data_IF_618632049685
#
_entry.id   IF_618632049685
#
_cell.length_a   1.000
_cell.length_b   1.000
_cell.length_c   1.000
_cell.angle_alpha   90.00
_cell.angle_beta   90.00
_cell.angle_gamma   90.00
#
_symmetry.space_group_name_H-M   'P 1'
#
loop_
_entity.id
_entity.type
_entity.pdbx_description
1 polymer ?
#
# COMPACT_ATOMS: atom_id res chain seq x y z
N UNK A 1 -35.03 -3.53 -15.76
CA UNK A 1 -34.91 -4.39 -14.42
C UNK A 1 -33.42 -4.55 -14.23
N UNK A 2 -33.28 -3.77 -12.46
CA UNK A 2 -32.27 -3.36 -11.89
C UNK A 2 -32.00 -4.86 -11.35
N UNK A 3 -30.53 -5.62 -11.78
CA UNK A 3 -29.71 -6.46 -11.12
C UNK A 3 -29.50 -6.22 -10.06
N UNK A 4 -30.17 -6.42 -8.75
CA UNK A 4 -29.61 -6.18 -7.65
C UNK A 4 -28.45 -7.31 -7.50
N UNK A 5 -26.92 -7.01 -7.33
CA UNK A 5 -26.34 -7.62 -7.44
C UNK A 5 -26.64 -8.31 -5.71
N UNK A 6 -26.58 -9.86 -6.21
CA UNK A 6 -27.02 -10.74 -4.84
C UNK A 6 -25.48 -11.11 -4.30
N UNK A 7 -24.97 -10.35 -3.68
CA UNK A 7 -24.07 -9.88 -2.51
C UNK A 7 -23.72 -11.59 -1.88
N UNK A 8 -22.79 -12.50 -2.55
CA UNK A 8 -22.78 -14.14 -2.00
C UNK A 8 -21.85 -13.79 -0.44
N UNK A 9 -22.56 -14.28 0.41
CA UNK A 9 -22.07 -14.20 2.10
C UNK A 9 -20.79 -14.96 1.87
N UNK A 10 -20.55 -15.87 1.85
CA UNK A 10 -19.05 -16.76 1.25
C UNK A 10 -18.11 -16.19 0.84
N UNK A 11 -18.23 -14.93 0.18
CA UNK A 11 -17.23 -14.16 -0.98
C UNK A 11 -16.69 -12.89 0.18
N UNK A 12 -17.67 -12.34 0.96
CA UNK A 12 -17.13 -11.40 2.17
C UNK A 12 -16.50 -11.66 2.76
N UNK A 13 -16.97 -13.02 3.70
CA UNK A 13 -15.87 -13.98 4.66
C UNK A 13 -14.60 -13.77 4.35
N UNK A 14 -14.47 -14.91 3.13
CA UNK A 14 -13.19 -14.91 2.54
C UNK A 14 -12.23 -13.73 2.41
N UNK A 15 -13.18 -12.47 1.48
CA UNK A 15 -12.24 -11.38 1.71
C UNK A 15 -11.50 -10.82 2.70
N UNK A 16 -12.61 -10.79 3.81
CA UNK A 16 -12.23 -10.10 5.12
C UNK A 16 -11.07 -10.65 5.70
N UNK A 17 -10.93 -12.37 5.53
CA UNK A 17 -10.07 -13.58 5.88
C UNK A 17 -8.69 -13.22 5.71
N UNK A 18 -8.62 -12.88 4.00
CA UNK A 18 -7.69 -12.69 2.85
C UNK A 18 -7.14 -11.24 3.59
N UNK A 19 -7.81 -9.99 4.16
CA UNK A 19 -7.44 -8.75 4.04
C UNK A 19 -6.53 -8.92 5.53
N UNK A 20 -7.06 -10.05 6.46
CA UNK A 20 -6.77 -9.74 8.00
C UNK A 20 -5.29 -10.58 7.58
N UNK A 21 -5.23 -11.57 7.12
CA UNK A 21 -3.52 -12.26 6.95
C UNK A 21 -2.50 -11.70 6.13
N UNK A 22 -3.70 -10.61 5.09
CA UNK A 22 -2.30 -10.01 4.29
C UNK A 22 -1.52 -8.41 5.38
N UNK A 23 -2.75 -8.51 6.01
CA UNK A 23 -1.98 -7.17 6.76
C UNK A 23 -1.32 -7.93 8.06
N UNK A 24 -1.59 -9.07 8.37
CA UNK A 24 -0.71 -10.01 9.46
C UNK A 24 0.76 -10.12 8.63
N UNK A 25 1.02 -10.19 7.67
CA UNK A 25 2.31 -10.26 6.73
C UNK A 25 2.74 -9.33 6.22
N UNK A 26 1.71 -8.00 6.17
CA UNK A 26 2.30 -6.63 6.11
C UNK A 26 3.21 -6.11 7.64
N UNK A 27 2.43 -6.68 8.73
CA UNK A 27 3.67 -6.55 9.83
C UNK A 27 4.54 -7.11 9.97
N UNK A 28 5.18 -8.75 9.63
CA UNK A 28 6.11 -9.34 9.42
C UNK A 28 6.69 -8.44 8.45
N UNK A 29 6.73 -7.79 7.47
CA UNK A 29 7.30 -7.36 6.75
C UNK A 29 7.97 -5.61 7.50
N UNK A 30 6.97 -5.07 8.38
CA UNK A 30 7.35 -3.69 8.71
C UNK A 30 8.52 -3.91 9.95
N UNK A 31 9.10 -5.09 9.66
CA UNK A 31 9.98 -5.62 10.94
C UNK A 31 11.10 -5.50 9.95
N UNK A 32 11.28 -5.65 9.04
CA UNK A 32 12.29 -5.04 8.09
C UNK A 32 12.39 -4.03 7.56
N UNK A 33 12.99 -2.72 8.32
CA UNK A 33 13.05 -1.57 8.26
C UNK A 33 14.01 -0.91 7.69
N UNK A 34 13.81 0.33 7.03
CA UNK A 34 15.07 1.18 6.03
C UNK A 34 15.23 2.27 7.02
N UNK A 35 16.43 2.69 7.63
CA UNK A 35 16.73 3.48 7.94
C UNK A 35 16.24 3.50 9.37
N UNK A 36 15.93 2.76 10.18
CA UNK A 36 15.21 2.92 11.80
C UNK A 36 13.90 3.69 11.54
N UNK A 37 13.21 4.21 10.21
CA UNK A 37 12.33 4.95 9.99
C UNK A 37 11.15 3.53 9.72
N UNK A 38 9.85 4.69 9.73
CA UNK A 38 8.55 3.99 8.97
C UNK A 38 8.40 3.66 7.76
N UNK A 39 10.15 3.37 6.75
CA UNK A 39 9.85 2.69 5.67
C UNK A 39 10.24 1.51 5.63
N UNK A 40 9.42 0.65 5.20
CA UNK A 40 9.52 -0.96 5.47
C UNK A 40 9.15 -1.62 4.49
N UNK A 41 9.14 -3.10 4.34
CA UNK A 41 8.74 -3.97 3.17
C UNK A 41 6.84 -4.61 3.80
N UNK A 42 6.32 -3.10 4.21
CA UNK A 42 4.56 -3.80 5.10
C UNK A 42 3.71 -3.32 4.23
N UNK A 43 4.24 -2.85 2.59
CA UNK A 43 3.40 -2.17 1.41
C UNK A 43 3.58 -3.08 0.34
N UNK A 44 4.13 -4.61 0.43
CA UNK A 44 3.96 -5.27 -0.78
C UNK A 44 3.23 -6.49 -0.53
N UNK A 45 2.52 -6.74 0.83
CA UNK A 45 1.25 -7.26 1.31
C UNK A 45 -0.36 -6.43 0.03
N UNK A 46 0.08 -4.92 0.48
CA UNK A 46 -0.84 -4.40 0.52
C UNK A 46 -1.00 -4.59 -1.58
N UNK A 47 0.16 -3.99 -2.24
CA UNK A 47 -0.29 -4.12 -3.37
C UNK A 47 -0.67 -5.37 -3.90
N UNK A 48 0.01 -6.76 -3.44
CA UNK A 48 -0.47 -8.06 -3.62
C UNK A 48 -1.98 -8.18 -3.71
N UNK A 49 -2.20 -7.40 -2.58
CA UNK A 49 -3.57 -7.61 -2.45
C UNK A 49 -4.69 -6.55 -3.27
N UNK A 50 -4.04 -5.62 -3.46
CA UNK A 50 -4.68 -5.28 -4.77
C UNK A 50 -4.71 -5.58 -6.36
N UNK A 51 -3.82 -6.71 -6.50
CA UNK A 51 -4.17 -7.79 -7.53
C UNK A 51 -4.49 -8.92 -7.36
N UNK A 52 -4.78 -9.36 -6.16
CA UNK A 52 -5.28 -10.92 -6.15
C UNK A 52 -6.23 -11.06 -5.33
N UNK A 53 -7.13 -9.73 -4.74
CA UNK A 53 -8.21 -9.21 -4.01
C UNK A 53 -9.36 -8.33 -4.87
N UNK A 54 -9.27 -6.92 -4.66
CA UNK A 54 -9.13 -5.60 -5.72
C UNK A 54 -8.81 -4.47 -5.38
N UNK A 55 -8.82 -3.61 -5.71
CA UNK A 55 -7.80 -2.20 -5.64
C UNK A 55 -8.33 -1.82 -4.40
N UNK A 56 -9.75 -1.60 -4.20
CA UNK A 56 -10.22 -1.10 -2.45
C UNK A 56 -9.47 -2.45 -1.20
N UNK A 57 -9.45 -3.57 -1.84
CA UNK A 57 -9.02 -4.68 -0.39
C UNK A 57 -7.59 -4.18 -0.29
N UNK A 58 -6.36 -3.82 -0.98
CA UNK A 58 -5.01 -3.52 -1.68
C UNK A 58 -5.30 -1.95 -0.59
N UNK A 59 -5.94 -1.16 -0.55
CA UNK A 59 -6.19 -0.10 -0.02
C UNK A 59 -5.88 0.31 1.37
N UNK A 60 -7.08 -1.01 1.65
CA UNK A 60 -7.57 -0.57 3.40
C UNK A 60 -6.56 -1.81 4.23
N UNK A 61 -5.58 -2.62 3.37
CA UNK A 61 -4.55 -3.35 3.71
C UNK A 61 -3.33 -2.11 3.69
N UNK A 62 -3.18 -1.63 2.87
CA UNK A 62 -2.01 -0.82 2.78
C UNK A 62 -2.47 0.80 4.50
N UNK A 63 -3.64 1.26 4.23
CA UNK A 63 -3.94 1.98 5.16
C UNK A 63 -3.44 1.35 6.70
N UNK A 64 -4.11 -0.25 6.59
CA UNK A 64 -3.70 -0.37 8.13
C UNK A 64 -2.31 -0.69 8.69
N UNK A 65 -1.51 -1.20 7.18
CA UNK A 65 -0.39 -1.51 7.49
C UNK A 65 0.61 -0.86 7.57
N UNK A 66 0.27 0.31 7.20
CA UNK A 66 0.96 1.50 7.50
C UNK A 66 1.38 1.82 8.85
N UNK A 67 -0.13 2.03 9.24
CA UNK A 67 -0.13 2.58 10.66
C UNK A 67 0.33 1.43 11.44
N UNK A 68 0.45 0.38 11.31
CA UNK A 68 1.16 -0.75 12.26
C UNK A 68 3.01 -0.57 11.91
N UNK A 69 3.00 -0.31 11.06
CA UNK A 69 4.47 0.03 10.65
C UNK A 69 5.02 1.40 11.70
N UNK A 70 4.35 2.88 11.37
CA UNK A 70 4.55 3.53 12.27
C UNK A 70 4.59 3.38 13.37
N UNK A 71 3.00 2.84 14.34
CA UNK A 71 3.66 2.34 15.63
C UNK A 71 4.33 1.57 16.59
N UNK A 72 5.10 0.62 15.45
CA UNK A 72 6.49 -0.52 16.03
C UNK A 72 7.35 0.48 15.42
N UNK A 73 7.58 1.28 14.78
CA UNK A 73 8.66 2.68 14.92
C UNK A 73 8.76 4.12 15.78
N UNK A 74 7.68 3.56 16.88
CA UNK A 74 7.32 4.87 17.92
C UNK A 74 7.03 6.41 17.25
N UNK A 75 5.91 6.15 15.75
CA UNK A 75 6.17 7.12 15.63
C UNK A 75 6.93 8.44 15.35
N UNK A 76 7.91 8.04 14.49
CA UNK A 76 8.52 9.18 14.72
C UNK A 76 8.52 10.36 14.35
N UNK A 77 7.69 10.83 12.91
CA UNK A 77 7.03 11.51 12.25
C UNK A 77 5.60 12.41 12.78
N UNK A 78 5.38 11.95 14.27
CA UNK A 78 4.40 11.87 15.24
C UNK A 78 2.92 11.26 14.35
N UNK A 79 1.65 10.91 15.33
CA UNK A 79 0.80 10.03 14.66
C UNK A 79 -0.17 10.84 13.86
N UNK A 80 -0.43 12.03 13.56
CA UNK A 80 -1.16 12.48 12.86
C UNK A 80 -0.20 12.62 10.67
N UNK A 81 0.88 12.63 11.00
CA UNK A 81 1.07 12.55 10.19
C UNK A 81 1.31 10.92 9.24
N UNK A 82 1.18 10.09 10.02
CA UNK A 82 0.99 8.85 9.67
C UNK A 82 -0.13 8.30 9.76
N UNK A 83 -1.56 9.18 9.80
CA UNK A 83 -2.52 9.00 9.50
C UNK A 83 -2.77 9.41 8.16
N UNK A 84 -1.85 11.00 7.73
CA UNK A 84 -2.37 11.24 6.46
C UNK A 84 -1.35 10.02 5.41
N UNK A 85 0.37 9.68 5.49
CA UNK A 85 0.98 8.89 4.77
C UNK A 85 -0.07 7.49 4.28
N UNK A 86 -0.56 7.20 5.67
CA UNK A 86 -1.37 6.15 5.44
C UNK A 86 -2.66 6.00 4.34
N UNK A 87 -2.98 7.14 4.97
CA UNK A 87 -3.89 7.52 3.26
C UNK A 87 -3.81 7.44 2.15
N UNK A 88 -2.16 8.25 2.18
CA UNK A 88 -1.59 8.38 0.59
C UNK A 88 -1.18 7.12 0.35
N UNK A 89 -0.90 6.01 1.07
CA UNK A 89 -0.23 4.61 0.55
C UNK A 89 -1.88 3.88 0.23
N UNK A 90 -2.90 4.17 1.13
CA UNK A 90 -4.33 3.80 0.45
C UNK A 90 -4.74 4.32 -0.88
N UNK A 91 -4.34 5.35 -0.85
CA UNK A 91 -4.80 5.94 -2.55
C UNK A 91 -3.91 5.24 -3.55
N UNK A 92 -2.83 5.45 -3.37
CA UNK A 92 -0.81 4.68 -4.16
C UNK A 92 -1.82 3.44 -4.37
N UNK A 93 -1.72 2.51 -3.83
CA UNK A 93 -2.11 1.08 -3.84
C UNK A 93 -3.55 0.63 -4.37
N UNK A 94 -4.62 1.74 -4.47
CA UNK A 94 -5.65 1.57 -5.22
C UNK A 94 -5.63 2.35 -6.66
N UNK A 95 -4.58 3.16 -6.78
CA UNK A 95 -4.19 3.45 -8.01
C UNK A 95 -3.52 2.67 -8.73
N UNK A 96 -2.58 1.82 -7.95
CA UNK A 96 -2.04 0.80 -8.27
C UNK A 96 -2.78 -0.31 -9.27
N UNK A 97 -3.50 -0.60 -7.82
CA UNK A 97 -4.64 -2.03 -8.27
C UNK A 97 -5.55 -1.70 -9.94
N UNK A 98 -5.96 -0.34 -9.72
CA UNK A 98 -6.65 -0.20 -11.20
C UNK A 98 -6.00 0.36 -12.00
N UNK A 99 -4.79 0.67 -12.20
CA UNK A 99 -4.28 0.73 -12.94
C UNK A 99 -3.48 -0.22 -13.77
N UNK A 100 -3.23 -1.53 -13.32
CA UNK A 100 -3.24 -3.13 -13.50
C UNK A 100 -4.13 -3.43 -14.46
N UNK A 101 -5.24 -3.22 -13.55
CA UNK A 101 -6.72 -3.77 -14.67
C UNK A 101 -6.65 -2.98 -15.98
N UNK A 102 -6.17 -1.99 -16.48
CA UNK A 102 -6.63 -1.34 -17.77
C UNK A 102 -5.38 -1.38 -18.20
N UNK A 103 -4.25 -1.45 -17.47
CA UNK A 103 -2.64 -1.37 -18.67
C UNK A 103 -1.87 -2.36 -17.82
N UNK A 104 -0.94 -2.56 -17.90
CA UNK A 104 -0.27 -3.58 -17.86
C UNK A 104 1.02 -3.61 -16.29
N UNK A 105 1.69 -4.07 -16.13
CA UNK A 105 2.12 -3.94 -14.99
C UNK A 105 3.29 -3.49 -14.75
N UNK A 106 3.93 -2.98 -16.21
CA UNK A 106 5.21 -1.92 -16.26
C UNK A 106 4.37 -0.49 -15.94
N UNK A 107 2.96 -0.21 -16.46
CA UNK A 107 2.83 0.79 -16.21
C UNK A 107 2.46 1.06 -14.88
N UNK A 108 1.71 0.06 -14.16
CA UNK A 108 1.38 0.29 -12.99
C UNK A 108 2.12 0.27 -12.11
N UNK A 109 3.69 -0.86 -12.38
CA UNK A 109 4.77 -0.39 -10.95
C UNK A 109 5.44 1.00 -11.71
N UNK A 110 5.67 1.46 -12.46
CA UNK A 110 6.44 2.81 -12.05
C UNK A 110 5.10 4.05 -11.60
N UNK A 111 4.02 4.04 -12.15
CA UNK A 111 3.13 4.89 -11.93
C UNK A 111 3.18 4.89 -10.35
N UNK A 112 2.72 3.64 -9.73
CA UNK A 112 2.41 3.59 -8.11
C UNK A 112 3.87 3.78 -7.27
N UNK A 113 5.46 3.72 -7.65
CA UNK A 113 6.92 3.85 -7.50
C UNK A 113 6.75 5.58 -7.59
N UNK A 114 6.57 5.92 -9.00
CA UNK A 114 6.31 7.54 -8.21
C UNK A 114 5.66 8.21 -7.38
N UNK A 115 4.04 7.70 -7.32
CA UNK A 115 3.44 8.16 -6.70
C UNK A 115 4.28 8.31 -5.07
N UNK A 116 4.21 6.35 -4.85
CA UNK A 116 4.37 6.45 -3.55
C UNK A 116 5.86 6.96 -2.99
N UNK A 117 6.66 7.18 -4.33
CA UNK A 117 8.29 7.94 -3.94
C UNK A 117 8.35 9.59 -3.56
N UNK A 118 8.52 10.27 -4.78
CA UNK A 118 8.60 11.30 -5.24
C UNK A 118 7.39 12.24 -4.63
N UNK A 119 6.11 11.93 -5.24
CA UNK A 119 4.81 12.45 -5.03
C UNK A 119 4.14 12.03 -3.47
N UNK A 120 4.67 11.28 -2.62
CA UNK A 120 4.50 11.41 -0.98
C UNK A 120 4.92 12.13 -0.44
N UNK A 121 6.42 11.68 -0.89
CA UNK A 121 7.48 12.58 -0.37
C UNK A 121 7.06 14.16 -0.33
N UNK A 122 6.72 14.58 -1.51
CA UNK A 122 6.34 16.36 -2.06
C UNK A 122 5.00 16.36 -1.09
N UNK A 123 3.90 15.43 -1.24
CA UNK A 123 2.26 16.10 -0.19
C UNK A 123 2.81 15.96 0.99
N UNK A 124 3.62 15.28 1.86
CA UNK A 124 3.94 15.60 3.02
C UNK A 124 4.94 17.11 3.60
N UNK A 125 5.46 17.68 2.55
CA UNK A 125 6.33 18.60 2.91
C UNK A 125 5.58 19.81 3.74
N UNK A 126 4.52 20.65 2.91
CA UNK A 126 3.64 21.03 3.99
C UNK A 126 2.85 21.01 5.07
N UNK A 127 2.56 19.83 5.60
CA UNK A 127 2.45 19.18 6.56
C UNK A 127 3.47 18.95 7.26
N UNK A 128 4.77 18.66 7.29
CA UNK A 128 5.76 18.41 8.31
C UNK A 128 6.25 20.30 8.80
N UNK A 129 5.96 20.90 7.59
CA UNK A 129 5.78 22.51 8.63
C UNK A 129 4.96 22.93 9.41
N UNK A 130 3.74 22.85 9.21
CA UNK A 130 2.53 22.88 9.88
C UNK A 130 2.36 22.04 10.77
N UNK A 131 3.47 20.93 11.08
CA UNK A 131 3.27 20.22 12.47
C UNK A 131 4.09 20.26 13.49
N UNK A 132 5.19 21.57 12.76
CA UNK A 132 6.64 21.65 13.26
C UNK A 132 7.54 20.41 13.70
N UNK A 133 7.72 19.77 12.89
CA UNK A 133 8.60 18.65 12.98
C UNK A 133 10.09 19.05 12.71
N UNK A 134 10.94 18.74 13.96
CA UNK A 134 12.64 18.23 13.55
C UNK A 134 13.13 18.62 12.11
N UNK A 135 12.18 17.51 11.47
CA UNK A 135 12.64 17.44 10.22
C UNK A 135 11.85 17.83 9.39
N UNK A 136 11.89 18.93 8.11
CA UNK A 136 10.52 19.75 7.81
C UNK A 136 10.97 20.53 6.37
N UNK A 137 10.11 20.91 5.63
CA UNK A 137 10.00 21.25 4.71
C UNK A 137 10.66 20.40 3.51
N UNK A 138 11.99 21.07 2.75
CA UNK A 138 12.48 20.85 1.70
C UNK A 138 13.60 19.75 2.18
N UNK A 139 13.80 19.63 3.48
CA UNK A 139 14.97 18.71 4.17
C UNK A 139 14.15 17.74 4.17
N UNK A 140 13.17 17.22 4.78
CA UNK A 140 12.76 15.97 4.67
C UNK A 140 12.34 15.45 3.34
N UNK A 141 11.78 16.23 2.25
CA UNK A 141 11.69 15.58 1.37
C UNK A 141 12.89 15.00 0.63
N UNK A 142 14.32 15.93 0.66
CA UNK A 142 15.39 15.17 -0.11
C UNK A 142 15.78 14.26 1.04
N UNK A 143 15.71 14.37 2.43
CA UNK A 143 15.88 13.09 3.11
C UNK A 143 15.17 11.44 3.01
N UNK A 144 13.78 11.89 2.22
CA UNK A 144 12.66 10.91 2.06
C UNK A 144 13.03 10.25 0.39
N UNK A 145 13.09 11.43 -0.34
CA UNK A 145 13.18 11.01 -1.35
C UNK A 145 13.96 9.83 -1.78
N UNK A 146 15.03 9.52 -1.92
CA UNK A 146 15.42 8.19 -2.50
C UNK A 146 15.21 6.62 -1.74
N UNK A 147 14.97 6.79 0.04
CA UNK A 147 14.71 5.31 0.55
C UNK A 147 13.42 5.57 -0.05
N UNK A 148 12.60 6.09 -0.18
CA UNK A 148 10.71 5.61 -0.63
C UNK A 148 10.59 5.42 -1.46
N UNK A 149 11.23 6.09 -2.62
CA UNK A 149 11.41 5.51 -4.12
C UNK A 149 12.03 4.12 -4.10
N UNK A 150 12.79 4.09 -3.08
CA UNK A 150 13.45 2.46 -3.63
C UNK A 150 12.96 1.12 -3.01
N UNK A 151 12.17 1.92 -1.34
CA UNK A 151 11.79 1.05 -0.82
C UNK A 151 10.17 0.72 -1.00
N UNK A 152 9.42 1.47 -2.23
CA UNK A 152 8.14 1.42 -2.66
C UNK A 152 8.40 0.22 -4.21
N UNK A 153 9.55 0.59 -4.53
CA UNK A 153 9.53 -0.06 -5.70
C UNK A 153 10.29 -1.48 -5.77
N UNK A 154 10.60 -2.08 -4.74
CA UNK A 154 11.01 -3.18 -4.02
C UNK A 154 9.94 -3.72 -3.50
N UNK A 155 8.79 -3.10 -2.95
CA UNK A 155 7.86 -3.58 -2.54
C UNK A 155 7.02 -3.93 -3.38
N UNK A 156 6.35 -3.30 -4.46
CA UNK A 156 5.98 -3.56 -5.58
C UNK A 156 6.03 -4.24 -6.51
N UNK A 157 7.78 -4.49 -6.87
CA UNK A 157 8.64 -5.88 -7.74
C UNK A 157 8.20 -7.25 -6.60
N UNK A 158 8.32 -7.40 -5.60
CA UNK A 158 7.54 -8.49 -5.21
C UNK A 158 6.09 -8.99 -4.76
N UNK A 159 5.69 -8.07 -5.13
CA UNK A 159 4.10 -7.81 -4.93
C UNK A 159 3.82 -8.72 -5.79
N UNK A 160 3.90 -7.78 -7.44
CA UNK A 160 4.00 -8.38 -8.72
C UNK A 160 4.51 -9.94 -8.94
N UNK A 161 5.73 -10.45 -8.55
CA UNK A 161 6.01 -11.37 -8.20
C UNK A 161 5.17 -12.98 -8.38
N UNK A 162 5.05 -12.05 -6.75
CA UNK A 162 4.30 -12.85 -6.15
C UNK A 162 3.08 -13.24 -6.98
N UNK A 163 2.35 -12.49 -7.40
CA UNK A 163 1.17 -12.46 -7.99
C UNK A 163 1.50 -13.47 -9.22
N UNK A 164 2.03 -13.12 -9.88
CA UNK A 164 2.65 -13.53 -11.18
C UNK A 164 2.99 -15.24 -10.90
N UNK A 165 3.51 -15.81 -9.65
CA UNK A 165 4.37 -17.36 -9.26
C UNK A 165 3.19 -18.45 -9.08
N UNK A 166 1.63 -17.38 -8.49
CA UNK A 166 0.72 -18.12 -8.44
C UNK A 166 0.32 -18.99 -9.56
N UNK A 167 -0.58 -20.10 -9.29
CA UNK A 167 -1.36 -21.12 -10.28
C UNK A 167 -2.01 -20.34 -10.69
N UNK A 168 -2.72 -20.52 -12.04
CA UNK A 168 -4.20 -19.92 -12.30
C UNK A 168 -5.20 -20.91 -11.73
N UNK A 169 -5.09 -21.72 -11.38
CA UNK A 169 -6.37 -21.76 -10.55
C UNK A 169 -6.42 -21.17 -9.78
N UNK A 170 -5.83 -20.84 -8.61
CA UNK A 170 -5.61 -19.78 -6.96
C UNK A 170 -6.18 -18.24 -7.86
N UNK A 171 -5.31 -17.77 -8.41
CA UNK A 171 -5.63 -16.90 -9.16
C UNK A 171 -6.99 -16.18 -9.50
N UNK A 172 -7.47 -17.32 -10.44
CA UNK A 172 -8.86 -17.36 -11.01
C UNK A 172 -10.05 -18.28 -10.10
N UNK A 173 -9.47 -18.18 -9.05
CA UNK A 173 -10.34 -19.18 -7.84
C UNK A 173 -11.72 -18.67 -7.60
N UNK A 174 -11.62 -17.08 -7.04
CA UNK A 174 -12.16 -16.40 -6.53
C UNK A 174 -12.58 -14.65 -7.26
N UNK A 175 -13.69 -14.62 -8.05
CA UNK A 175 -13.78 -13.27 -8.37
C UNK A 175 -14.60 -12.36 -7.09
N UNK A 176 -14.02 -11.21 -6.38
CA UNK A 176 -13.86 -10.40 -6.11
C UNK A 176 -14.67 -9.55 -6.76
N UNK A 177 -16.32 -8.90 -6.85
CA UNK A 177 -16.69 -7.71 -7.50
C UNK A 177 -16.33 -6.38 -6.88
N UNK A 178 -15.80 -5.35 -7.53
CA UNK A 178 -15.52 -4.00 -6.94
C UNK A 178 -17.06 -3.70 -6.41
N UNK A 179 -17.15 -3.36 -5.65
CA UNK A 179 -18.04 -2.42 -4.71
C UNK A 179 -18.59 -1.26 -5.36
#
# INVERSE_FOLDING_TARGET
MLKVAKRNFRTNTLLMTYCALLISISYIGSLIKIQGTSIALDSMPAYFAALFLTPAAGALVGFLAHLITAATSGFYLTLPMHIIISIQMAAFVYVFGWTYKKSNYLISAITATFLNGPVAALIVVPFSVLFQLPLRGWELFYFMLIPLTLASLVNIIMAVTIHKLLPNRVRNGYKFDEV
#
